data_IF_086642729676
#
_entry.id   IF_086642729676
#
_cell.length_a   1.000
_cell.length_b   1.000
_cell.length_c   1.000
_cell.angle_alpha   90.00
_cell.angle_beta   90.00
_cell.angle_gamma   90.00
#
_symmetry.space_group_name_H-M   'P 1'
#
loop_
_entity.id
_entity.type
_entity.pdbx_description
1 polymer ?
#
# COMPACT_ATOMS: atom_id res chain seq x y z
N UNK A 1 -15.28 22.11 3.42
CA UNK A 1 -14.63 21.04 1.91
C UNK A 1 -13.59 20.09 2.74
N UNK A 2 -13.20 18.77 2.72
CA UNK A 2 -12.77 18.20 3.01
C UNK A 2 -11.17 17.83 2.58
N UNK A 3 -9.90 17.71 3.03
CA UNK A 3 -8.50 17.54 1.82
C UNK A 3 -8.36 16.25 2.23
N UNK A 4 -8.06 15.75 1.20
CA UNK A 4 -8.04 13.99 1.13
C UNK A 4 -6.16 14.18 1.04
N UNK A 5 -5.79 12.87 2.17
CA UNK A 5 -4.40 12.61 2.51
C UNK A 5 -3.96 11.24 1.20
N UNK A 6 -3.10 11.74 -0.05
CA UNK A 6 -2.59 10.86 -0.38
C UNK A 6 -1.35 10.21 0.16
N UNK A 7 -1.33 9.27 0.11
CA UNK A 7 0.15 8.81 1.14
C UNK A 7 0.95 7.34 -0.02
N UNK A 8 2.29 8.09 -0.75
CA UNK A 8 2.86 7.15 -1.27
C UNK A 8 3.98 6.37 -0.73
N UNK A 9 4.29 5.08 -0.92
CA UNK A 9 5.82 4.48 -0.65
C UNK A 9 5.24 3.66 0.70
N UNK A 10 3.59 3.27 0.12
CA UNK A 10 2.90 2.02 0.78
C UNK A 10 3.30 0.73 -0.06
N UNK A 11 3.64 -0.63 1.11
CA UNK A 11 3.98 -1.98 1.33
C UNK A 11 3.34 -2.64 1.92
N UNK A 12 2.77 -3.73 1.16
CA UNK A 12 2.30 -4.86 1.89
C UNK A 12 3.55 -5.52 2.69
N UNK A 13 3.12 -6.34 3.90
CA UNK A 13 3.99 -6.77 4.90
C UNK A 13 5.14 -8.22 3.89
N UNK A 14 6.36 -8.18 4.30
CA UNK A 14 7.10 -9.07 3.42
C UNK A 14 7.20 -8.94 1.51
N UNK A 15 7.05 -7.73 1.36
CA UNK A 15 7.42 -7.18 0.29
C UNK A 15 8.52 -6.31 0.07
N UNK A 16 9.99 -6.55 -0.73
CA UNK A 16 11.09 -6.03 -0.82
C UNK A 16 11.38 -5.06 -0.54
N UNK A 17 12.30 -4.40 0.53
CA UNK A 17 12.10 -2.66 0.78
C UNK A 17 12.61 -2.00 -0.66
N UNK A 18 13.63 -2.68 -1.66
CA UNK A 18 14.09 -1.68 -2.32
C UNK A 18 15.11 -0.81 -1.92
N UNK A 19 14.93 0.61 -2.62
CA UNK A 19 15.71 2.40 -2.51
C UNK A 19 14.66 2.87 -1.85
N UNK A 20 13.44 2.09 -1.29
CA UNK A 20 12.55 3.39 -0.42
C UNK A 20 12.84 3.09 1.30
N UNK A 21 13.21 4.35 1.80
CA UNK A 21 13.79 4.38 3.22
C UNK A 21 12.64 4.76 4.20
N UNK A 22 11.56 5.17 3.38
CA UNK A 22 10.52 4.77 4.56
C UNK A 22 9.28 4.39 4.30
N UNK A 23 9.01 3.01 4.74
CA UNK A 23 7.90 2.28 4.09
C UNK A 23 6.67 2.10 5.27
N UNK A 24 5.57 1.99 4.82
CA UNK A 24 4.23 2.04 5.99
C UNK A 24 3.66 0.89 4.97
N UNK A 25 3.22 0.33 5.96
CA UNK A 25 1.98 -1.43 5.84
C UNK A 25 0.57 -0.43 5.33
N UNK A 26 -0.31 -0.75 4.44
CA UNK A 26 -1.40 -0.38 3.73
C UNK A 26 -2.30 0.27 5.00
N UNK A 27 -1.81 -0.99 6.18
CA UNK A 27 -2.94 -0.28 7.09
C UNK A 27 -2.51 0.26 8.25
N UNK A 28 -1.23 0.53 8.40
CA UNK A 28 -0.33 1.73 9.33
C UNK A 28 -0.64 2.98 8.35
N UNK A 29 -1.02 2.91 7.24
CA UNK A 29 -1.09 4.39 6.19
C UNK A 29 -2.36 4.66 6.34
N UNK A 30 -3.78 3.59 6.50
CA UNK A 30 -5.13 4.27 7.08
C UNK A 30 -4.92 4.44 8.36
N UNK A 31 -4.64 3.57 9.29
CA UNK A 31 -5.30 3.80 10.87
C UNK A 31 -3.80 5.39 10.82
N UNK A 32 -3.23 5.85 10.03
CA UNK A 32 -2.22 7.50 10.53
C UNK A 32 -3.17 8.12 9.51
N UNK A 33 -4.73 8.35 9.30
CA UNK A 33 -5.49 8.63 8.54
C UNK A 33 -5.17 8.92 7.14
N UNK A 34 -4.67 8.15 6.50
CA UNK A 34 -4.84 8.20 4.63
C UNK A 34 -6.15 8.07 3.92
N UNK A 35 -6.70 8.93 3.25
CA UNK A 35 -7.54 8.59 1.95
C UNK A 35 -7.29 7.97 0.98
N UNK A 36 -5.85 7.78 0.60
CA UNK A 36 -5.72 7.16 -0.56
C UNK A 36 -4.58 6.62 -0.70
N UNK A 37 -3.96 5.10 -0.75
CA UNK A 37 -2.55 4.71 -0.93
C UNK A 37 -2.60 4.29 -2.37
N UNK A 38 -1.07 4.78 -2.59
CA UNK A 38 -0.04 4.66 -3.83
C UNK A 38 0.57 3.31 -3.72
N UNK A 39 0.38 2.60 -4.20
CA UNK A 39 0.87 1.20 -4.33
C UNK A 39 1.73 0.56 -5.71
N UNK A 40 2.87 1.04 -5.54
CA UNK A 40 3.38 0.70 -7.65
C UNK A 40 4.18 -0.83 -7.71
N UNK A 41 5.50 -0.33 -7.23
CA UNK A 41 6.10 -2.05 -7.48
C UNK A 41 5.91 -3.31 -6.50
N UNK A 42 5.08 -3.17 -5.48
CA UNK A 42 4.09 -4.29 -5.22
C UNK A 42 3.89 -5.01 -6.38
N UNK A 43 2.74 -4.19 -6.85
CA UNK A 43 2.46 -4.75 -7.73
C UNK A 43 2.12 -4.94 -9.08
N UNK A 44 2.72 -4.15 -9.59
CA UNK A 44 3.41 -4.34 -11.24
C UNK A 44 4.60 -4.96 -11.52
N UNK A 45 5.33 -5.38 -10.28
CA UNK A 45 6.61 -5.96 -10.51
C UNK A 45 6.40 -7.61 -9.96
N UNK A 46 5.32 -7.75 -9.29
CA UNK A 46 4.84 -8.92 -9.04
C UNK A 46 4.65 -10.12 -9.95
N UNK A 47 4.80 -11.30 -9.98
CA UNK A 47 4.97 -12.41 -10.79
C UNK A 47 3.37 -12.69 -11.38
N UNK A 48 2.13 -12.25 -10.33
CA UNK A 48 0.71 -12.59 -10.68
C UNK A 48 0.42 -10.84 -9.90
N UNK A 49 0.26 -9.74 -10.74
CA UNK A 49 -0.46 -8.42 -10.65
C UNK A 49 -2.05 -8.17 -9.63
N UNK A 50 -2.56 -9.45 -10.36
CA UNK A 50 -4.14 -9.39 -9.78
C UNK A 50 -4.04 -10.17 -8.60
N UNK A 51 -3.16 -10.64 -8.42
CA UNK A 51 -3.06 -11.74 -6.96
C UNK A 51 -2.49 -11.07 -6.06
N UNK A 52 -1.46 -9.74 -6.60
CA UNK A 52 -0.85 -9.22 -5.54
C UNK A 52 -1.99 -7.47 -5.02
N UNK A 53 -2.45 -7.50 -6.13
CA UNK A 53 -3.60 -6.34 -6.18
C UNK A 53 -4.86 -6.79 -4.95
N UNK A 54 -5.10 -8.15 -4.95
CA UNK A 54 -6.18 -8.84 -4.59
C UNK A 54 -6.11 -8.77 -3.06
N UNK A 55 -4.47 -9.43 -2.50
CA UNK A 55 -3.78 -9.11 -1.11
C UNK A 55 -3.90 -8.23 -0.73
N UNK A 56 -3.52 -7.24 -1.45
CA UNK A 56 -3.54 -5.18 -0.55
C UNK A 56 -5.26 -5.40 -0.10
N UNK A 57 -6.02 -5.37 -1.52
CA UNK A 57 -7.42 -4.61 -1.28
C UNK A 57 -8.04 -5.53 0.20
N UNK A 58 -7.62 -7.05 0.45
CA UNK A 58 -7.84 -8.09 1.33
C UNK A 58 -7.30 -7.43 2.70
N UNK A 59 -6.13 -7.05 2.70
CA UNK A 59 -5.47 -6.36 4.20
C UNK A 59 -6.23 -4.87 4.02
N UNK A 60 -6.70 -3.99 3.38
CA UNK A 60 -7.46 -2.68 3.27
C UNK A 60 -8.25 -3.06 3.87
N UNK A 61 -9.08 -3.93 4.06
CA UNK A 61 -10.78 -4.60 3.93
C UNK A 61 -10.73 -4.69 5.33
N UNK A 62 -9.72 -5.63 5.72
CA UNK A 62 -9.46 -5.80 7.24
C UNK A 62 -8.80 -5.21 8.19
N UNK A 63 -9.42 -4.18 7.92
CA UNK A 63 -8.39 -2.83 8.67
C UNK A 63 -9.59 -1.80 9.17
#
# INVERSE_FOLDING_TARGET
EGRLIVTPGVRPAGAALGDQKRVATPSEALRAGADHLVIARPVWAAPDPRASARAILEEIASV
#
